data_IF_306107807061
#
_entry.id   IF_306107807061
#
_cell.length_a   1.000
_cell.length_b   1.000
_cell.length_c   1.000
_cell.angle_alpha   90.00
_cell.angle_beta   90.00
_cell.angle_gamma   90.00
#
_symmetry.space_group_name_H-M   'P 1'
#
loop_
_entity.id
_entity.type
_entity.pdbx_description
1 polymer ?
#
# COMPACT_ATOMS: atom_id res chain seq x y z
N UNK A 1 23.14 16.07 3.90
CA UNK A 1 23.15 15.20 4.61
C UNK A 1 23.72 13.87 3.51
N UNK A 2 23.49 13.90 2.30
CA UNK A 2 24.11 12.84 1.39
C UNK A 2 25.05 13.23 0.57
N UNK A 3 25.98 14.24 0.33
CA UNK A 3 27.06 14.43 -0.47
C UNK A 3 27.77 13.37 -0.88
N UNK A 4 28.23 11.85 0.12
CA UNK A 4 29.01 11.02 -0.35
C UNK A 4 28.25 10.05 -1.12
N UNK A 5 27.15 9.96 -0.68
CA UNK A 5 25.56 9.28 -2.46
C UNK A 5 25.97 10.21 -3.19
N UNK A 6 26.07 11.46 -3.66
CA UNK A 6 25.77 11.64 -4.30
C UNK A 6 26.79 12.13 -5.24
N UNK A 7 28.45 11.98 -4.70
CA UNK A 7 29.30 11.71 -5.48
C UNK A 7 29.81 9.94 -5.50
N UNK A 8 28.48 8.99 -5.17
CA UNK A 8 28.89 7.79 -5.23
C UNK A 8 29.02 7.67 -7.10
N UNK A 9 29.11 6.36 -7.40
CA UNK A 9 28.99 6.21 -8.68
C UNK A 9 27.53 4.84 -8.93
N UNK A 10 26.34 5.15 -7.46
CA UNK A 10 25.70 3.89 -7.43
C UNK A 10 24.40 4.76 -7.60
N UNK A 11 23.87 4.76 -8.71
CA UNK A 11 22.34 5.92 -9.38
C UNK A 11 21.68 5.03 -8.27
N UNK A 12 21.00 3.92 -8.01
CA UNK A 12 19.59 3.29 -6.89
C UNK A 12 20.38 4.29 -5.71
N UNK A 13 21.13 4.09 -5.29
CA UNK A 13 21.32 4.82 -3.71
C UNK A 13 21.23 6.55 -3.95
N UNK A 14 21.60 6.67 -5.36
CA UNK A 14 21.11 8.83 -5.82
C UNK A 14 19.73 8.75 -5.38
N UNK A 15 18.68 7.88 -6.44
CA UNK A 15 17.96 7.95 -6.49
C UNK A 15 16.95 8.34 -5.06
N UNK A 16 17.62 6.99 -4.31
CA UNK A 16 16.75 7.01 -3.00
C UNK A 16 17.23 8.38 -2.13
N UNK A 17 18.39 8.80 -2.19
CA UNK A 17 18.72 10.08 -1.77
C UNK A 17 17.80 10.86 -2.10
N UNK A 18 18.10 11.20 -3.25
CA UNK A 18 16.78 12.53 -3.94
C UNK A 18 15.96 12.24 -3.22
N UNK A 19 15.10 11.23 -3.53
CA UNK A 19 13.13 10.86 -2.60
C UNK A 19 13.55 11.19 -1.45
N UNK A 20 14.35 10.89 -0.43
CA UNK A 20 14.25 11.29 1.00
C UNK A 20 14.11 12.66 0.95
N UNK A 21 15.33 13.76 0.39
CA UNK A 21 15.67 15.15 0.31
C UNK A 21 14.38 15.61 0.00
N UNK A 22 13.62 15.41 -1.37
CA UNK A 22 12.31 15.79 -1.75
C UNK A 22 11.36 15.63 -0.59
N UNK A 23 11.26 14.45 0.24
CA UNK A 23 10.03 14.29 1.23
C UNK A 23 10.28 14.79 2.14
N UNK A 24 11.55 15.16 2.86
CA UNK A 24 11.93 15.64 4.17
C UNK A 24 11.10 16.12 5.15
N UNK A 25 10.49 17.00 4.52
CA UNK A 25 9.46 17.77 5.73
C UNK A 25 8.57 16.66 6.37
N UNK A 26 7.92 16.07 5.29
CA UNK A 26 6.62 14.68 5.51
C UNK A 26 7.35 13.96 6.76
N UNK A 27 8.68 13.62 6.25
CA UNK A 27 9.53 12.33 7.07
C UNK A 27 9.53 13.22 8.55
N UNK A 28 9.98 13.95 8.96
CA UNK A 28 9.87 15.34 9.97
C UNK A 28 9.01 15.25 10.81
N UNK A 29 7.86 15.43 10.29
CA UNK A 29 6.65 15.45 10.72
C UNK A 29 5.96 14.26 11.37
N UNK A 30 6.39 13.11 10.71
CA UNK A 30 6.04 11.80 12.21
C UNK A 30 6.67 11.87 12.90
N UNK A 31 7.77 12.41 13.39
CA UNK A 31 8.86 12.57 14.41
C UNK A 31 8.42 13.67 15.29
N UNK A 32 7.80 14.98 14.88
CA UNK A 32 7.36 15.71 15.27
C UNK A 32 5.76 15.26 15.97
N UNK A 33 5.37 14.78 15.09
CA UNK A 33 3.66 14.49 15.63
C UNK A 33 3.88 13.29 16.68
N UNK A 34 4.79 12.82 17.17
CA UNK A 34 5.04 11.58 18.11
C UNK A 34 4.94 10.26 17.88
N UNK A 35 5.07 9.92 16.67
CA UNK A 35 4.48 8.65 16.02
C UNK A 35 2.56 8.57 16.07
N UNK A 36 1.91 9.33 16.26
CA UNK A 36 0.71 9.75 16.87
C UNK A 36 0.18 8.90 15.57
N UNK A 37 0.34 8.67 14.90
CA UNK A 37 -0.42 7.70 13.91
C UNK A 37 0.40 6.50 13.74
N UNK A 38 -0.36 5.29 13.34
CA UNK A 38 0.29 4.15 12.63
C UNK A 38 0.13 3.49 11.14
N UNK A 39 1.25 3.18 10.96
CA UNK A 39 1.27 2.84 9.47
C UNK A 39 0.43 1.69 9.30
N UNK A 40 0.25 0.60 10.23
CA UNK A 40 -0.50 -0.47 10.52
C UNK A 40 -1.68 -0.71 9.75
N UNK A 41 -2.07 0.11 10.21
CA UNK A 41 -3.77 0.29 9.39
C UNK A 41 -3.76 0.68 8.09
N UNK A 42 -2.97 1.80 7.73
CA UNK A 42 -3.02 1.54 5.91
C UNK A 42 -2.55 0.67 5.52
N UNK A 43 -1.33 -0.27 5.88
CA UNK A 43 -0.28 -1.57 5.82
C UNK A 43 -1.54 -2.47 5.76
N UNK A 44 -2.70 -2.96 6.47
CA UNK A 44 -3.92 -3.65 6.26
C UNK A 44 -4.43 -3.55 5.49
N UNK A 45 -5.21 -2.08 5.48
CA UNK A 45 -6.15 -1.74 4.21
C UNK A 45 -5.49 -2.17 2.85
N UNK A 46 -4.15 -1.70 2.98
CA UNK A 46 -3.29 -2.20 1.17
C UNK A 46 -3.04 -3.63 1.09
N UNK A 47 -3.19 -4.06 1.93
CA UNK A 47 -3.03 -5.60 2.16
C UNK A 47 -4.44 -6.49 1.86
N UNK A 48 -5.35 -5.75 2.19
CA UNK A 48 -6.96 -5.70 1.85
C UNK A 48 -7.18 -5.83 0.62
N UNK A 49 -7.42 -4.71 0.07
CA UNK A 49 -7.09 -4.35 -1.38
C UNK A 49 -6.21 -4.95 -2.40
N UNK A 50 -4.72 -5.86 -2.17
CA UNK A 50 -3.94 -6.44 -2.99
C UNK A 50 -5.10 -7.65 -2.96
N UNK A 51 -5.03 -8.12 -1.66
CA UNK A 51 -5.93 -9.79 -2.07
C UNK A 51 -7.14 -9.61 -2.67
N UNK A 52 -8.16 -8.25 -2.90
CA UNK A 52 -9.57 -8.49 -3.43
C UNK A 52 -9.18 -8.26 -4.91
N UNK A 53 -8.16 -7.56 -5.42
CA UNK A 53 -7.77 -7.18 -6.70
C UNK A 53 -7.68 -8.83 -6.98
N UNK A 54 -5.89 -9.75 -6.45
CA UNK A 54 -5.83 -10.84 -7.28
C UNK A 54 -7.18 -11.90 -7.30
N UNK A 55 -8.30 -11.36 -6.23
CA UNK A 55 -9.56 -12.57 -6.52
C UNK A 55 -10.29 -12.21 -7.89
N UNK A 56 -9.75 -11.15 -7.95
CA UNK A 56 -10.89 -10.22 -9.14
C UNK A 56 -10.30 -10.38 -10.17
N UNK A 57 -8.93 -11.16 -10.77
CA UNK A 57 -8.19 -10.97 -11.68
C UNK A 57 -8.84 -11.85 -12.92
N UNK A 58 -10.31 -12.63 -12.33
CA UNK A 58 -10.91 -13.72 -13.52
C UNK A 58 -12.12 -12.65 -14.21
N UNK A 59 -12.48 -11.76 -13.66
CA UNK A 59 -13.88 -10.44 -14.10
C UNK A 59 -13.30 -9.91 -15.35
N UNK A 60 -13.62 -10.03 -16.07
CA UNK A 60 -14.17 -9.92 -17.75
C UNK A 60 -14.33 -8.35 -17.61
N UNK A 61 -14.23 -7.19 -16.15
CA UNK A 61 -14.39 -6.26 -16.28
C UNK A 61 -14.16 -5.28 -15.26
N UNK A 62 -13.54 -3.91 -15.43
CA UNK A 62 -13.17 -3.50 -14.34
C UNK A 62 -14.03 -2.89 -13.06
N UNK A 63 -15.33 -3.09 -13.73
CA UNK A 63 -16.60 -2.38 -12.88
C UNK A 63 -16.87 -3.18 -11.75
N UNK A 64 -17.06 -4.73 -12.28
CA UNK A 64 -16.94 -6.16 -11.48
C UNK A 64 -15.75 -6.05 -10.41
N UNK A 65 -14.60 -5.67 -10.69
CA UNK A 65 -13.18 -5.38 -9.65
C UNK A 65 -13.74 -4.39 -8.77
N UNK A 66 -14.27 -3.20 -8.97
CA UNK A 66 -14.68 -2.37 -8.61
C UNK A 66 -16.08 -2.74 -7.48
N UNK A 67 -16.37 -3.24 -8.04
CA UNK A 67 -17.45 -3.95 -6.95
C UNK A 67 -16.98 -4.66 -6.06
N UNK A 68 -16.56 -5.78 -6.17
CA UNK A 68 -15.68 -6.81 -5.27
C UNK A 68 -14.92 -6.30 -4.07
N UNK A 69 -14.40 -5.14 -4.87
CA UNK A 69 -13.42 -4.17 -3.63
C UNK A 69 -14.29 -4.06 -2.77
N UNK A 70 -15.44 -2.98 -3.51
CA UNK A 70 -16.27 -2.39 -1.81
C UNK A 70 -17.14 -3.39 -1.33
N UNK A 71 -17.65 -4.80 -1.76
CA UNK A 71 -17.64 -5.46 -0.95
C UNK A 71 -17.05 -5.78 0.17
N UNK A 72 -15.77 -6.29 -0.42
CA UNK A 72 -14.92 -6.69 0.55
C UNK A 72 -14.61 -5.79 1.42
N UNK A 73 -14.70 -4.24 1.24
CA UNK A 73 -13.85 -2.81 2.05
C UNK A 73 -15.32 -2.86 2.99
N UNK A 74 -16.54 -3.10 2.68
CA UNK A 74 -17.98 -2.96 3.63
C UNK A 74 -18.34 -4.12 4.49
N UNK A 75 -17.67 -5.08 4.51
CA UNK A 75 -17.95 -6.88 4.80
C UNK A 75 -18.79 -6.62 4.44
N UNK A 76 -19.59 -6.97 3.53
CA UNK A 76 -20.85 -7.14 3.17
C UNK A 76 -20.65 -8.75 3.28
N UNK A 77 -22.56 -9.26 3.63
CA UNK A 77 -22.69 -10.41 3.98
C UNK A 77 -22.08 -11.14 2.58
N UNK A 78 -21.58 -12.45 2.12
CA UNK A 78 -21.14 -13.73 1.33
C UNK A 78 -22.39 -14.76 1.08
N UNK A 79 -22.92 -15.11 0.17
CA UNK A 79 -23.25 -16.61 0.02
C UNK A 79 -22.57 -17.62 0.59
N UNK A 80 -23.69 -18.10 1.44
CA UNK A 80 -22.45 -19.85 1.55
C UNK A 80 -22.32 -20.19 0.54
N UNK A 81 -21.13 -20.49 0.53
CA UNK A 81 -20.06 -21.69 -0.31
C UNK A 81 -20.65 -22.61 -0.84
N UNK A 82 -20.73 -23.28 -1.99
CA UNK A 82 -21.49 -24.52 -1.96
C UNK A 82 -20.48 -25.83 -1.67
N UNK A 83 -18.57 -25.18 -2.19
CA UNK A 83 -18.30 -26.64 -1.47
C UNK A 83 -17.13 -25.62 -0.49
N UNK A 84 -16.39 -26.39 0.56
CA UNK A 84 -15.13 -25.97 1.33
C UNK A 84 -14.06 -26.70 0.90
N UNK A 85 -12.63 -26.58 0.80
CA UNK A 85 -11.91 -26.72 0.24
C UNK A 85 -11.19 -26.51 2.04
N UNK A 86 -10.84 -27.35 2.21
CA UNK A 86 -9.96 -27.66 3.23
C UNK A 86 -8.35 -28.43 3.30
#
# INVERSE_FOLDING_TARGET
PFTRVMRSKIEPLKTVAKTIRNHRELILNWFKAKKAFSSGVVEGLNNKIKVTMRKSYGFRTFDATQIALYHALGKLPEPKPAHRFY
#
